data_IF_310760501079
#
_entry.id   IF_310760501079
#
_cell.length_a   1.000
_cell.length_b   1.000
_cell.length_c   1.000
_cell.angle_alpha   90.00
_cell.angle_beta   90.00
_cell.angle_gamma   90.00
#
_symmetry.space_group_name_H-M   'P 1'
#
loop_
_entity.id
_entity.type
_entity.pdbx_description
1 polymer ?
#
# COMPACT_ATOMS: atom_id res chain seq x y z
N UNK A 1 36.67 25.44 -26.26
CA UNK A 1 36.37 24.04 -25.15
C UNK A 1 35.47 24.18 -24.48
N UNK A 2 34.28 23.22 -25.60
CA UNK A 2 32.81 22.84 -25.27
C UNK A 2 32.61 22.77 -24.09
N UNK A 3 31.86 22.99 -23.29
CA UNK A 3 30.64 22.34 -22.12
C UNK A 3 29.83 21.78 -22.68
N UNK A 4 29.94 20.39 -23.13
CA UNK A 4 29.00 19.67 -23.46
C UNK A 4 27.83 19.16 -22.34
N UNK A 5 27.04 19.75 -21.63
CA UNK A 5 26.61 19.05 -20.55
C UNK A 5 25.06 18.34 -21.00
N UNK A 6 26.10 17.15 -21.20
CA UNK A 6 24.39 16.01 -21.91
C UNK A 6 23.12 16.33 -21.05
N UNK A 7 22.27 17.29 -21.24
CA UNK A 7 21.24 17.09 -20.87
C UNK A 7 20.32 15.75 -20.99
N UNK A 8 20.35 14.76 -19.92
CA UNK A 8 20.01 13.98 -19.90
C UNK A 8 18.41 13.52 -20.72
N UNK A 9 18.19 13.01 -21.93
CA UNK A 9 16.99 12.64 -22.24
C UNK A 9 15.99 12.23 -21.43
N UNK A 10 15.19 12.54 -21.15
CA UNK A 10 14.13 11.98 -19.91
C UNK A 10 12.83 11.43 -20.24
N UNK A 11 12.49 10.50 -19.70
CA UNK A 11 11.13 9.77 -20.78
C UNK A 11 10.27 9.14 -19.10
N UNK A 12 9.14 9.90 -18.75
CA UNK A 12 8.36 9.46 -17.66
C UNK A 12 7.08 8.65 -17.69
N UNK A 13 7.08 7.95 -17.10
CA UNK A 13 6.36 6.46 -17.07
C UNK A 13 4.75 6.92 -15.76
N UNK A 14 3.99 7.69 -15.80
CA UNK A 14 2.94 7.87 -14.95
C UNK A 14 2.28 6.76 -14.57
N UNK A 15 1.70 6.29 -13.29
CA UNK A 15 1.18 4.93 -12.92
C UNK A 15 0.08 5.28 -11.94
N UNK A 16 -1.06 5.16 -12.07
CA UNK A 16 -2.25 5.49 -10.91
C UNK A 16 -2.63 4.39 -9.94
N UNK A 17 -2.93 4.39 -8.65
CA UNK A 17 -3.12 3.52 -8.20
C UNK A 17 -4.21 3.87 -7.14
N UNK A 18 -5.63 3.79 -6.92
CA UNK A 18 -6.85 4.18 -5.59
C UNK A 18 -6.60 2.67 -5.06
N UNK A 19 -6.41 3.23 -3.67
CA UNK A 19 -6.11 2.34 -2.42
C UNK A 19 -7.42 2.90 -1.64
N UNK A 20 -8.22 1.49 -1.18
CA UNK A 20 -9.28 2.16 -0.23
C UNK A 20 -9.12 0.81 0.84
N UNK A 21 -8.81 1.89 2.50
CA UNK A 21 -8.56 1.29 3.45
C UNK A 21 -7.33 1.74 4.02
N UNK A 22 -6.35 2.14 3.12
CA UNK A 22 -4.92 2.37 3.72
C UNK A 22 -5.06 2.46 4.94
N UNK A 23 -5.66 2.77 5.88
CA UNK A 23 -5.25 3.09 7.12
C UNK A 23 -5.85 1.72 8.27
N UNK A 24 -5.89 1.04 7.26
CA UNK A 24 -6.18 -0.76 8.10
C UNK A 24 -4.99 -1.29 8.34
N UNK A 25 -5.30 -2.52 9.15
CA UNK A 25 -3.94 -3.12 9.64
C UNK A 25 -3.44 -3.50 8.22
N UNK A 26 -3.54 -4.37 7.21
CA UNK A 26 -3.20 -4.67 5.95
C UNK A 26 -3.30 -3.53 4.62
N UNK A 27 -3.83 -2.75 5.05
CA UNK A 27 -3.82 -1.58 3.85
C UNK A 27 -2.63 -0.86 4.60
N UNK A 28 -2.39 -0.36 5.60
CA UNK A 28 -1.75 0.73 6.05
C UNK A 28 -0.25 0.12 5.52
N UNK A 29 0.12 -1.60 6.28
CA UNK A 29 1.61 -2.33 5.35
C UNK A 29 1.55 -2.33 3.84
N UNK A 30 0.00 -2.69 3.38
CA UNK A 30 -0.18 -2.67 1.46
C UNK A 30 0.87 -1.53 0.97
N UNK A 31 0.67 -0.25 1.80
CA UNK A 31 1.08 1.16 1.41
C UNK A 31 2.61 1.03 1.87
N UNK A 32 3.06 1.00 2.55
CA UNK A 32 4.57 0.85 2.68
C UNK A 32 4.98 -0.31 1.79
N UNK A 33 4.69 -1.23 1.55
CA UNK A 33 5.07 -2.10 0.63
C UNK A 33 5.19 -1.61 -0.60
N UNK A 34 4.19 -1.46 -1.35
CA UNK A 34 4.06 -0.46 -2.49
C UNK A 34 5.37 0.89 -2.37
N UNK A 35 5.37 1.56 -1.68
CA UNK A 35 6.48 2.47 -1.58
C UNK A 35 8.03 1.77 -1.77
N UNK A 36 8.16 0.44 -1.54
CA UNK A 36 9.57 -0.11 -1.81
C UNK A 36 9.87 -0.19 -3.31
N UNK A 37 10.95 0.51 -4.00
CA UNK A 37 11.44 0.71 -5.06
C UNK A 37 11.73 -0.62 -5.40
N UNK A 38 12.06 -2.06 -4.70
CA UNK A 38 12.64 -3.72 -4.92
C UNK A 38 11.41 -4.00 -5.64
N UNK A 39 10.02 -3.68 -5.52
CA UNK A 39 8.66 -4.16 -5.56
C UNK A 39 8.37 -4.25 -7.25
N UNK A 40 8.72 -2.65 -7.72
CA UNK A 40 9.17 -2.36 -8.78
C UNK A 40 10.34 -2.99 -10.27
N UNK A 41 11.26 -3.29 -9.55
CA UNK A 41 12.70 -3.82 -9.98
C UNK A 41 12.54 -5.57 -9.97
N UNK A 42 11.88 -5.87 -9.33
CA UNK A 42 11.61 -7.56 -9.26
C UNK A 42 10.84 -8.00 -9.86
N UNK A 43 9.51 -6.93 -10.47
CA UNK A 43 8.75 -7.12 -11.33
C UNK A 43 9.26 -7.66 -12.23
N UNK A 44 10.32 -7.90 -12.98
CA UNK A 44 11.11 -8.87 -13.73
C UNK A 44 10.73 -8.74 -15.32
N UNK A 45 9.31 -7.98 -15.70
CA UNK A 45 8.96 -7.48 -17.18
C UNK A 45 8.82 -5.82 -17.40
N UNK A 46 8.15 -5.38 -16.10
CA UNK A 46 7.28 -4.44 -16.68
C UNK A 46 8.53 -3.12 -17.17
N UNK A 47 9.47 -3.32 -15.75
CA UNK A 47 10.70 -2.14 -16.34
C UNK A 47 11.09 -2.78 -17.71
N UNK A 48 11.67 -3.99 -17.53
CA UNK A 48 12.16 -4.39 -18.72
C UNK A 48 11.48 -3.86 -20.23
N UNK A 49 10.76 -4.06 -20.34
CA UNK A 49 8.97 -3.91 -21.71
C UNK A 49 9.24 -2.11 -21.54
N UNK A 50 9.44 -1.72 -20.69
CA UNK A 50 9.22 -0.03 -20.45
C UNK A 50 10.50 0.23 -20.99
N UNK A 51 11.48 -0.03 -21.18
CA UNK A 51 13.17 -0.01 -21.70
C UNK A 51 12.87 -0.16 -22.95
N UNK A 52 12.54 -1.55 -23.28
CA UNK A 52 12.73 -2.41 -24.50
C UNK A 52 12.04 -0.97 -25.75
N UNK A 53 10.81 -0.44 -25.34
CA UNK A 53 10.38 0.44 -26.06
C UNK A 53 11.31 1.55 -26.82
N UNK A 54 12.03 1.99 -25.85
CA UNK A 54 13.01 3.16 -25.86
C UNK A 54 14.66 2.37 -26.51
N UNK A 55 14.52 1.00 -26.76
CA UNK A 55 16.07 0.75 -26.98
C UNK A 55 16.88 1.37 -28.26
N UNK A 56 16.17 2.03 -28.95
CA UNK A 56 16.99 2.89 -30.61
C UNK A 56 16.85 4.40 -30.44
N UNK A 57 16.37 5.09 -29.15
CA UNK A 57 16.75 6.31 -28.50
C UNK A 57 18.29 6.64 -28.05
N UNK A 58 18.47 7.54 -27.29
CA UNK A 58 19.31 8.49 -26.82
C UNK A 58 18.78 8.60 -25.57
N UNK A 59 17.89 7.89 -25.06
CA UNK A 59 17.58 8.27 -23.80
C UNK A 59 18.21 7.52 -22.92
N UNK A 60 18.77 7.91 -21.45
CA UNK A 60 19.61 7.17 -20.63
C UNK A 60 19.26 7.53 -19.02
N UNK A 61 18.08 8.34 -18.80
CA UNK A 61 16.98 8.72 -17.82
C UNK A 61 15.51 7.98 -18.21
N UNK A 62 15.25 7.39 -17.16
CA UNK A 62 13.81 6.89 -16.96
C UNK A 62 13.23 7.52 -15.74
N UNK A 63 12.40 8.23 -15.44
CA UNK A 63 11.41 8.57 -14.62
C UNK A 63 10.09 8.01 -14.52
N UNK A 64 9.81 7.10 -13.00
CA UNK A 64 8.87 6.63 -13.19
C UNK A 64 7.68 7.03 -11.78
N UNK A 65 6.86 7.93 -12.08
CA UNK A 65 5.62 8.49 -11.42
C UNK A 65 5.44 7.14 -11.08
N UNK A 66 4.80 7.16 -9.52
CA UNK A 66 3.78 6.47 -8.67
C UNK A 66 2.97 6.96 -8.12
N UNK A 67 1.46 7.38 -8.55
CA UNK A 67 0.97 8.33 -7.80
C UNK A 67 -0.26 7.25 -6.60
N UNK A 68 -0.41 6.72 -5.82
CA UNK A 68 -1.59 6.38 -4.98
C UNK A 68 -2.22 7.46 -4.56
N UNK A 69 -3.36 7.40 -4.68
CA UNK A 69 -4.37 8.11 -3.79
C UNK A 69 -4.78 7.12 -3.03
N UNK A 70 -5.37 7.36 -1.47
CA UNK A 70 -5.62 6.49 -0.47
C UNK A 70 -6.98 7.17 -0.03
N UNK A 71 -8.47 6.64 0.01
CA UNK A 71 -9.52 7.04 0.55
C UNK A 71 -9.67 6.45 1.97
N UNK A 72 -9.88 7.63 2.78
CA UNK A 72 -10.06 6.87 3.97
C UNK A 72 -11.22 7.85 4.83
N UNK A 73 -11.47 7.04 6.39
CA UNK A 73 -12.49 7.89 6.94
C UNK A 73 -11.84 8.83 7.71
N UNK A 74 -10.64 8.58 7.94
CA UNK A 74 -9.79 9.53 8.72
C UNK A 74 -8.18 9.45 8.63
N UNK A 75 -7.24 10.44 8.84
CA UNK A 75 -5.61 10.21 8.87
C UNK A 75 -5.57 9.32 9.60
N UNK A 76 -4.00 8.35 8.80
CA UNK A 76 -3.38 7.97 10.09
C UNK A 76 -2.84 8.98 11.07
N UNK A 77 -2.27 9.31 12.33
CA UNK A 77 -2.00 10.78 12.75
C UNK A 77 -0.70 9.83 13.53
N UNK A 78 -0.71 8.38 12.93
CA UNK A 78 1.02 7.80 13.22
C UNK A 78 1.89 7.85 12.07
N UNK A 79 2.65 8.94 12.48
CA UNK A 79 4.04 8.82 11.74
C UNK A 79 4.84 7.75 11.41
N UNK A 80 4.33 6.30 10.52
CA UNK A 80 5.17 5.68 10.36
C UNK A 80 6.36 6.11 9.12
N UNK A 81 6.94 6.86 9.08
CA UNK A 81 7.77 6.94 8.29
C UNK A 81 8.23 5.82 7.94
N UNK A 82 8.03 5.47 6.65
CA UNK A 82 8.82 4.76 5.95
C UNK A 82 10.59 4.55 6.05
N UNK A 83 10.49 4.20 7.11
CA UNK A 83 12.18 4.39 7.05
C UNK A 83 12.60 2.94 6.11
N UNK A 84 13.06 3.79 4.71
CA UNK A 84 13.87 3.13 3.52
C UNK A 84 15.47 2.95 3.83
N UNK A 85 15.80 3.80 5.33
CA UNK A 85 17.27 3.24 5.57
C UNK A 85 17.49 2.16 5.46
N UNK A 86 17.07 0.96 5.29
CA UNK A 86 17.87 -0.45 5.16
C UNK A 86 17.25 -1.17 3.88
N UNK A 87 16.73 -0.32 2.64
CA UNK A 87 16.43 -0.78 1.63
C UNK A 87 17.35 -1.81 0.46
N UNK A 88 18.54 -0.95 0.66
CA UNK A 88 19.25 -2.20 -0.46
C UNK A 88 20.29 -2.54 -0.08
N UNK A 89 20.68 -2.96 1.31
CA UNK A 89 21.84 -4.24 1.32
C UNK A 89 21.15 -4.88 1.12
N UNK A 90 19.98 -5.67 0.81
CA UNK A 90 19.36 -7.13 0.40
C UNK A 90 18.97 -6.97 -1.03
N UNK A 91 19.04 -6.48 -2.04
CA UNK A 91 18.85 -5.94 -2.75
C UNK A 91 19.69 -6.81 -3.61
N UNK A 92 19.50 -8.28 -4.05
CA UNK A 92 19.99 -9.22 -5.29
C UNK A 92 19.23 -8.38 -6.35
N UNK A 93 19.34 -6.80 -7.02
CA UNK A 93 18.62 -6.49 -8.09
C UNK A 93 19.66 -7.15 -9.30
N UNK A 94 18.14 -7.56 -10.07
CA UNK A 94 18.99 -8.78 -11.47
C UNK A 94 19.70 -7.40 -12.29
N UNK A 95 20.58 -8.30 -13.21
CA UNK A 95 20.80 -7.14 -13.70
C UNK A 95 20.30 -6.31 -14.65
N UNK A 96 20.03 -5.61 -15.10
CA UNK A 96 18.88 -5.23 -16.38
C UNK A 96 19.47 -5.25 -17.81
N UNK A 97 18.17 -5.65 -18.61
CA UNK A 97 19.10 -5.90 -20.26
C UNK A 97 18.66 -4.53 -21.04
N UNK A 98 19.28 -4.02 -21.40
CA UNK A 98 18.71 -2.44 -22.34
C UNK A 98 19.80 -2.69 -23.34
N UNK A 99 19.51 -2.38 -24.73
CA UNK A 99 20.36 -1.65 -26.03
C UNK A 99 21.26 -3.54 -25.99
N UNK A 100 20.44 -4.27 -25.76
CA UNK A 100 21.40 -5.71 -25.88
C UNK A 100 22.66 -5.72 -25.00
N UNK A 101 22.66 -4.57 -23.74
CA UNK A 101 23.77 -4.62 -22.85
C UNK A 101 23.34 -4.46 -21.62
N UNK A 102 23.78 -5.53 -20.93
CA UNK A 102 23.52 -5.35 -19.26
C UNK A 102 24.26 -4.59 -18.17
N UNK A 103 23.19 -4.09 -17.51
CA UNK A 103 23.48 -2.98 -16.58
C UNK A 103 23.41 -4.00 -15.22
N UNK A 104 24.38 -3.21 -14.57
CA UNK A 104 24.63 -3.31 -13.01
C UNK A 104 24.34 -2.13 -12.16
N UNK A 105 23.75 -2.58 -10.79
CA UNK A 105 23.26 -1.38 -9.99
C UNK A 105 24.61 -0.95 -9.58
N UNK A 106 25.00 -0.07 -9.58
CA UNK A 106 26.84 0.91 -9.57
C UNK A 106 26.42 1.44 -7.85
N UNK A 107 25.28 2.41 -8.00
CA UNK A 107 25.30 3.17 -6.72
C UNK A 107 23.25 3.70 -6.51
N UNK A 108 23.41 3.96 -5.03
CA UNK A 108 21.97 4.38 -4.48
C UNK A 108 21.82 5.59 -4.01
N UNK A 109 21.18 6.59 -4.26
CA UNK A 109 20.84 7.51 -3.38
C UNK A 109 19.94 7.26 -2.07
N UNK A 110 20.26 5.93 -1.44
CA UNK A 110 19.70 6.02 -0.08
C UNK A 110 20.43 5.91 1.14
N UNK A 111 22.03 6.32 0.71
CA UNK A 111 23.92 6.36 1.32
C UNK A 111 23.83 7.76 1.24
N UNK A 112 23.89 9.06 1.33
CA UNK A 112 23.51 10.18 1.82
C UNK A 112 23.57 11.36 2.72
N UNK A 113 23.67 11.78 3.51
CA UNK A 113 23.12 12.64 4.54
C UNK A 113 22.15 13.77 4.21
N UNK A 114 21.61 13.88 5.43
CA UNK A 114 20.56 15.03 5.06
C UNK A 114 20.92 16.35 4.46
N UNK A 115 20.25 17.15 3.58
CA UNK A 115 20.30 17.93 2.39
C UNK A 115 21.36 19.47 2.88
N UNK A 116 21.79 19.47 4.36
CA UNK A 116 23.04 20.41 4.99
C UNK A 116 24.19 19.98 4.60
N UNK A 117 24.67 19.12 4.11
CA UNK A 117 26.50 18.78 3.77
C UNK A 117 26.68 18.38 2.33
N UNK A 118 25.69 18.36 1.33
CA UNK A 118 25.86 18.41 -0.49
C UNK A 118 25.85 19.64 -0.95
N UNK A 119 27.63 19.46 -1.89
CA UNK A 119 28.19 20.31 -2.46
C UNK A 119 27.59 20.87 -3.98
N UNK A 120 26.37 19.68 -3.91
CA UNK A 120 25.60 19.44 -5.09
C UNK A 120 23.89 19.26 -4.89
N UNK A 121 23.21 20.77 -4.70
CA UNK A 121 21.83 20.67 -4.69
C UNK A 121 20.74 19.97 -4.98
N UNK A 122 21.07 19.01 -6.36
CA UNK A 122 20.03 18.85 -7.03
C UNK A 122 20.11 16.97 -7.11
N UNK A 123 20.35 16.29 -5.88
CA UNK A 123 20.73 14.87 -5.67
C UNK A 123 20.49 14.69 -3.97
N UNK A 124 19.63 15.64 -3.09
CA UNK A 124 19.50 15.22 -2.39
C UNK A 124 17.49 14.73 -1.85
N UNK A 125 17.75 13.91 -0.59
CA UNK A 125 16.75 13.24 -0.47
C UNK A 125 15.33 14.11 -0.19
N UNK A 126 15.15 14.58 -0.94
CA UNK A 126 13.65 15.55 -0.68
C UNK A 126 12.37 14.65 -0.43
N UNK A 127 12.28 14.30 0.62
CA UNK A 127 11.24 13.32 1.29
C UNK A 127 10.42 15.05 1.75
N UNK A 128 9.99 15.89 0.53
CA UNK A 128 8.80 16.73 0.90
C UNK A 128 7.63 16.21 1.28
N UNK A 129 7.29 16.62 2.71
CA UNK A 129 5.90 15.97 3.51
C UNK A 129 5.48 17.75 3.47
N UNK A 130 4.57 17.53 2.15
CA UNK A 130 3.59 18.90 2.34
C UNK A 130 2.50 18.51 3.00
N UNK A 131 1.77 18.62 3.85
CA UNK A 131 0.31 18.75 4.88
C UNK A 131 -0.32 19.94 4.77
N UNK A 132 -0.75 19.96 3.54
CA UNK A 132 -2.22 20.61 3.63
C UNK A 132 -3.41 20.03 3.47
N UNK A 133 -4.31 20.88 4.23
CA UNK A 133 -5.80 20.72 4.72
C UNK A 133 -6.29 21.17 3.39
N UNK A 134 -6.57 20.71 2.53
CA UNK A 134 -8.10 21.20 1.45
C UNK A 134 -9.20 20.81 2.06
N UNK A 135 -9.92 22.42 1.63
CA UNK A 135 -11.73 21.99 1.95
C UNK A 135 -12.11 22.20 0.29
N UNK A 136 -12.07 21.46 -0.37
CA UNK A 136 -12.74 21.54 -1.88
C UNK A 136 -14.37 21.53 -1.07
N UNK A 137 -14.89 22.48 -2.00
CA UNK A 137 -16.23 22.76 -1.59
C UNK A 137 -16.52 22.83 -2.98
N UNK A 138 -16.73 21.50 -3.16
CA UNK A 138 -17.51 20.97 -4.58
C UNK A 138 -19.32 20.84 -4.41
N UNK A 139 -19.96 21.50 -5.66
CA UNK A 139 -21.23 21.11 -5.97
C UNK A 139 -21.80 19.63 -6.37
N UNK A 140 -21.07 18.47 -5.82
CA UNK A 140 -21.64 17.73 -6.93
C UNK A 140 -23.23 17.64 -6.51
N UNK A 141 -23.83 17.11 -7.22
CA UNK A 141 -25.28 17.19 -6.96
C UNK A 141 -26.29 18.41 -6.28
N UNK A 142 -25.88 19.54 -6.61
CA UNK A 142 -26.28 20.67 -5.40
C UNK A 142 -26.15 20.54 -3.75
N UNK A 143 -24.85 19.88 -3.75
CA UNK A 143 -24.46 19.64 -2.19
C UNK A 143 -22.89 19.51 -2.47
N UNK A 144 -22.69 20.78 -1.25
CA UNK A 144 -21.35 20.87 -0.89
C UNK A 144 -20.32 20.13 0.01
N UNK A 145 -19.08 19.38 -0.84
CA UNK A 145 -18.53 18.46 -0.25
C UNK A 145 -17.58 18.51 0.39
N UNK A 146 -16.87 19.04 1.72
CA UNK A 146 -15.61 19.25 1.97
C UNK A 146 -15.08 18.16 2.21
N UNK A 147 -13.46 18.24 1.47
CA UNK A 147 -12.51 16.76 1.50
C UNK A 147 -11.10 17.42 1.96
N UNK A 148 -10.99 17.06 3.45
CA UNK A 148 -9.63 16.86 3.95
C UNK A 148 -8.43 16.44 3.07
N UNK A 149 -7.37 16.41 2.36
CA UNK A 149 -6.48 15.82 2.15
C UNK A 149 -4.89 15.53 2.46
N UNK A 150 -4.08 14.99 2.07
CA UNK A 150 -2.53 14.92 2.96
C UNK A 150 -2.13 14.86 1.60
N UNK A 151 -0.62 15.48 1.76
CA UNK A 151 0.15 14.77 0.35
C UNK A 151 1.40 14.55 0.80
N UNK A 152 2.20 13.58 0.48
CA UNK A 152 3.60 13.20 0.50
C UNK A 152 4.40 12.74 -0.33
N UNK A 153 5.14 12.97 -0.89
CA UNK A 153 6.09 12.90 -2.23
C UNK A 153 7.69 12.67 -1.68
N UNK A 154 8.26 11.49 -2.11
CA UNK A 154 9.17 10.63 -1.78
C UNK A 154 10.05 10.35 -3.38
N UNK A 155 11.12 10.29 -3.24
CA UNK A 155 11.71 10.11 -4.49
C UNK A 155 13.62 9.20 -4.56
N UNK A 156 13.16 8.62 -5.54
CA UNK A 156 14.78 7.70 -5.12
C UNK A 156 15.38 7.57 -6.15
N UNK A 157 16.83 7.69 -6.67
CA UNK A 157 17.29 7.55 -7.64
C UNK A 157 18.57 6.03 -7.92
N UNK A 158 18.47 5.62 -8.82
CA UNK A 158 19.13 4.41 -8.80
C UNK A 158 20.29 4.83 -10.20
N UNK A 159 21.22 4.18 -9.92
CA UNK A 159 22.29 4.27 -11.07
C UNK A 159 23.07 3.20 -11.83
N UNK A 160 22.72 2.70 -12.52
CA UNK A 160 23.08 1.20 -13.15
C UNK A 160 24.14 1.48 -14.49
N UNK A 161 25.02 0.71 -14.40
CA UNK A 161 26.68 0.84 -15.20
C UNK A 161 26.40 -0.31 -16.18
N UNK A 162 26.86 -0.03 -17.22
CA UNK A 162 27.21 -1.37 -18.06
C UNK A 162 28.74 -1.40 -18.04
N UNK A 163 28.99 -2.50 -18.94
CA UNK A 163 30.97 -2.75 -18.80
C UNK A 163 31.33 -1.97 -19.29
N UNK A 164 30.60 -1.22 -20.49
CA UNK A 164 30.99 -0.20 -21.60
C UNK A 164 31.50 1.08 -20.76
N UNK A 165 30.93 1.22 -19.72
CA UNK A 165 30.80 2.44 -18.45
C UNK A 165 29.84 3.61 -19.15
N UNK A 166 28.80 2.65 -19.75
CA UNK A 166 27.28 3.15 -19.78
C UNK A 166 26.73 3.57 -18.94
N UNK A 167 26.18 4.99 -18.57
CA UNK A 167 25.31 5.11 -17.53
C UNK A 167 23.60 4.68 -17.72
N UNK A 168 22.88 4.32 -16.88
CA UNK A 168 21.40 3.96 -17.00
C UNK A 168 21.00 4.99 -15.57
N UNK A 169 19.93 5.79 -15.58
CA UNK A 169 19.83 6.22 -14.44
C UNK A 169 17.99 5.74 -14.17
N UNK A 170 17.73 5.81 -13.04
CA UNK A 170 16.41 5.34 -13.49
C UNK A 170 15.54 5.98 -11.67
N UNK A 171 15.23 6.84 -12.03
CA UNK A 171 13.89 7.79 -10.85
C UNK A 171 12.93 7.19 -10.32
N UNK A 172 12.81 7.14 -9.21
CA UNK A 172 11.26 7.04 -8.66
C UNK A 172 10.55 8.27 -8.09
N UNK A 173 9.85 8.19 -8.23
CA UNK A 173 8.53 9.31 -7.60
C UNK A 173 7.65 8.39 -7.44
N UNK A 174 7.79 8.64 -6.30
CA UNK A 174 6.54 8.45 -5.24
C UNK A 174 5.47 9.51 -4.56
N UNK A 175 4.37 9.93 -4.90
CA UNK A 175 2.99 10.82 -4.36
C UNK A 175 1.90 10.12 -4.09
N UNK A 176 2.35 10.03 -2.42
CA UNK A 176 0.68 9.46 -1.96
C UNK A 176 -0.38 10.62 -1.79
N UNK A 177 -1.34 10.80 -1.85
CA UNK A 177 -2.28 11.50 -2.01
C UNK A 177 -3.46 10.55 -1.02
N UNK A 178 -4.32 11.50 0.45
CA UNK A 178 -4.85 10.68 1.45
C UNK A 178 -5.55 11.72 1.05
N UNK A 179 -6.92 10.98 0.55
CA UNK A 179 -8.16 11.90 1.12
C UNK A 179 -8.93 11.31 2.29
N UNK A 180 -9.91 12.32 2.76
CA UNK A 180 -10.59 11.75 3.86
C UNK A 180 -11.59 12.04 3.71
N UNK A 181 -12.57 11.58 3.28
CA UNK A 181 -14.17 11.23 3.62
C UNK A 181 -14.56 10.11 4.76
N UNK A 182 -15.03 11.32 6.07
CA UNK A 182 -15.74 10.19 7.03
C UNK A 182 -16.75 9.57 6.76
N UNK A 183 -18.05 10.12 5.76
CA UNK A 183 -18.80 9.23 5.46
C UNK A 183 -18.63 8.56 4.18
N UNK A 184 -18.31 7.07 4.56
CA UNK A 184 -18.39 6.43 3.40
C UNK A 184 -19.54 5.73 2.55
N UNK A 185 -20.91 6.36 3.41
CA UNK A 185 -21.83 5.58 2.21
C UNK A 185 -21.87 6.21 0.69
N UNK A 186 -21.27 7.50 0.92
CA UNK A 186 -20.90 8.57 0.02
C UNK A 186 -19.69 8.01 -1.09
N UNK A 187 -19.06 7.82 -0.63
CA UNK A 187 -17.74 7.32 -1.85
C UNK A 187 -17.77 6.65 -2.61
N UNK A 188 -18.74 5.98 -3.06
CA UNK A 188 -18.93 5.24 -4.32
C UNK A 188 -19.44 6.18 -5.30
N UNK A 189 -20.06 6.92 -4.75
CA UNK A 189 -21.29 8.23 -5.58
C UNK A 189 -20.15 9.37 -5.77
N UNK A 190 -19.03 9.63 -5.03
CA UNK A 190 -18.01 10.70 -4.67
C UNK A 190 -17.08 10.54 -5.82
N UNK A 191 -16.96 9.07 -6.04
CA UNK A 191 -15.26 8.99 -7.02
C UNK A 191 -15.29 8.96 -8.48
N UNK A 192 -16.23 9.38 -8.97
CA UNK A 192 -16.50 10.07 -10.20
C UNK A 192 -15.79 11.26 -10.47
N UNK A 193 -16.68 12.40 -9.42
CA UNK A 193 -16.51 13.43 -9.12
C UNK A 193 -15.23 13.75 -9.20
N UNK A 194 -14.41 13.18 -7.97
CA UNK A 194 -13.43 14.09 -7.84
C UNK A 194 -12.23 13.35 -8.87
N UNK A 195 -12.66 12.37 -9.24
CA UNK A 195 -11.21 11.85 -10.07
C UNK A 195 -11.62 12.71 -11.69
N UNK A 196 -12.06 13.40 -12.11
CA UNK A 196 -12.76 14.25 -13.13
C UNK A 196 -11.75 15.42 -13.81
N UNK A 197 -10.74 15.26 -13.55
CA UNK A 197 -9.52 16.40 -13.76
C UNK A 197 -9.98 17.47 -13.82
N UNK A 198 -10.99 18.08 -13.46
CA UNK A 198 -11.57 19.24 -12.89
C UNK A 198 -11.04 19.40 -11.35
N UNK A 199 -10.78 19.29 -10.59
CA UNK A 199 -10.93 18.55 -9.62
C UNK A 199 -9.21 19.12 -8.55
N UNK A 200 -9.16 20.42 -8.58
CA UNK A 200 -7.79 21.11 -8.95
C UNK A 200 -7.39 21.00 -7.05
N UNK A 201 -6.70 20.13 -6.52
CA UNK A 201 -6.32 20.12 -5.02
C UNK A 201 -5.25 21.79 -4.79
N UNK A 202 -5.67 22.45 -4.13
CA UNK A 202 -4.94 23.97 -3.92
C UNK A 202 -4.34 23.74 -2.50
N UNK A 203 -3.18 23.74 -2.31
CA UNK A 203 -2.39 23.59 -0.73
C UNK A 203 -2.91 24.82 0.02
N UNK A 204 -2.46 24.90 1.06
CA UNK A 204 -3.08 25.82 2.55
C UNK A 204 -1.88 26.49 1.93
N UNK A 205 -0.68 26.39 1.44
CA UNK A 205 0.57 27.33 1.43
C UNK A 205 0.57 27.54 -0.14
N UNK A 206 0.50 29.28 -0.35
CA UNK A 206 0.25 29.30 -1.66
C UNK A 206 1.24 29.48 -2.46
N UNK A 207 2.37 28.65 -2.47
CA UNK A 207 3.86 28.78 -2.82
C UNK A 207 3.71 27.23 -3.81
N UNK A 208 2.86 26.34 -3.40
CA UNK A 208 3.14 25.32 -4.08
C UNK A 208 1.90 24.75 -5.75
N UNK A 209 2.51 24.02 -6.36
CA UNK A 209 2.06 23.71 -7.85
C UNK A 209 0.37 22.66 -7.30
N UNK A 210 -0.52 23.31 -7.87
CA UNK A 210 -1.62 23.04 -7.81
C UNK A 210 -1.96 21.37 -8.11
N UNK A 211 -2.06 20.07 -7.80
CA UNK A 211 -1.79 18.70 -8.28
C UNK A 211 -3.71 18.29 -8.78
N UNK A 212 -3.40 18.56 -10.08
CA UNK A 212 -5.01 18.16 -10.77
C UNK A 212 -5.08 16.08 -10.34
N UNK A 213 -6.09 15.62 -9.41
CA UNK A 213 -6.71 14.47 -9.61
C UNK A 213 -6.77 14.18 -11.20
N UNK A 214 -6.12 12.79 -11.74
CA UNK A 214 -6.73 12.73 -13.12
C UNK A 214 -7.87 11.75 -13.15
N UNK A 215 -8.17 11.57 -14.49
CA UNK A 215 -9.53 11.14 -14.59
C UNK A 215 -9.23 9.60 -13.75
N UNK A 216 -10.76 9.32 -13.94
CA UNK A 216 -10.69 8.51 -13.69
C UNK A 216 -10.92 6.92 -13.86
N UNK A 217 -10.84 7.21 -15.24
CA UNK A 217 -10.08 6.25 -16.86
C UNK A 217 -8.50 6.11 -16.82
N UNK A 218 -7.44 7.04 -16.00
CA UNK A 218 -6.34 7.09 -15.85
C UNK A 218 -5.95 6.09 -15.08
N UNK A 219 -7.09 5.73 -13.97
CA UNK A 219 -6.48 5.13 -12.70
C UNK A 219 -7.15 3.65 -12.99
N UNK A 220 -6.05 2.90 -13.80
CA UNK A 220 -5.88 1.65 -14.19
C UNK A 220 -5.96 0.18 -12.92
N UNK A 221 -5.61 0.75 -11.98
CA UNK A 221 -5.49 -0.46 -10.77
C UNK A 221 -6.29 -0.01 -9.44
N UNK A 222 -7.18 -0.40 -8.82
CA UNK A 222 -7.44 -0.28 -7.21
C UNK A 222 -7.52 -1.28 -6.61
N UNK A 223 -7.04 -1.26 -5.36
CA UNK A 223 -6.64 -2.19 -4.43
C UNK A 223 -7.54 -1.79 -2.64
N UNK A 224 -8.30 -3.31 -3.00
CA UNK A 224 -9.26 -2.48 -1.73
C UNK A 224 -9.18 -3.91 -0.41
N UNK A 225 -8.58 -2.70 0.47
CA UNK A 225 -8.62 -3.75 1.85
C UNK A 225 -9.45 -3.37 2.96
N UNK A 226 -10.47 -2.62 2.29
CA UNK A 226 -11.72 -2.64 3.11
C UNK A 226 -12.02 -3.63 3.88
N UNK A 227 -12.20 -3.54 5.40
CA UNK A 227 -12.81 -4.44 6.25
C UNK A 227 -13.64 -4.26 7.41
N UNK A 228 -14.30 -4.43 8.25
CA UNK A 228 -14.89 -4.33 9.65
C UNK A 228 -14.90 -5.30 10.60
N UNK A 229 -13.94 -5.00 11.86
CA UNK A 229 -14.00 -5.69 13.10
C UNK A 229 -15.30 -5.33 13.34
N UNK A 230 -15.33 -6.41 14.53
CA UNK A 230 -16.34 -6.30 15.55
C UNK A 230 -16.77 -5.50 16.48
N UNK A 231 -15.29 -5.06 16.93
CA UNK A 231 -15.46 -3.35 17.63
C UNK A 231 -15.86 -2.28 16.87
N UNK A 232 -15.07 -2.11 15.80
CA UNK A 232 -15.67 -1.28 14.83
C UNK A 232 -17.07 -0.61 14.54
N UNK A 233 -17.74 -2.07 14.19
CA UNK A 233 -19.28 -2.45 13.69
C UNK A 233 -20.29 -1.81 15.07
N UNK A 234 -19.86 -2.08 16.02
CA UNK A 234 -20.85 -1.78 17.45
C UNK A 234 -20.26 0.48 17.58
N UNK A 235 -19.49 0.42 17.30
CA UNK A 235 -18.77 2.04 17.42
C UNK A 235 -19.38 3.00 16.37
N UNK A 236 -19.79 2.71 15.41
CA UNK A 236 -19.89 3.34 13.82
C UNK A 236 -21.16 3.11 13.72
N UNK A 237 -22.15 2.68 13.82
CA UNK A 237 -23.40 1.85 13.90
C UNK A 237 -23.43 1.56 12.44
N UNK A 238 -22.31 1.18 11.46
CA UNK A 238 -22.89 0.14 10.16
C UNK A 238 -22.58 -0.90 10.34
N UNK A 239 -23.31 -1.66 9.83
CA UNK A 239 -23.45 -3.11 9.27
C UNK A 239 -21.98 -3.70 8.76
N UNK A 240 -21.40 -5.14 9.03
CA UNK A 240 -20.27 -5.36 8.86
C UNK A 240 -20.84 -5.79 7.10
N UNK A 241 -22.40 -6.02 7.02
CA UNK A 241 -22.39 -6.67 5.88
C UNK A 241 -22.43 -5.33 4.64
N UNK A 242 -22.50 -4.21 4.59
CA UNK A 242 -22.66 -2.97 4.70
C UNK A 242 -21.28 -2.53 4.01
N UNK A 243 -19.82 -2.54 4.69
CA UNK A 243 -18.88 -2.47 4.32
C UNK A 243 -18.16 -3.55 3.96
N UNK A 244 -18.74 -4.94 4.36
CA UNK A 244 -17.94 -5.76 3.13
C UNK A 244 -18.41 -6.34 1.92
N UNK A 245 -19.60 -5.92 1.72
CA UNK A 245 -20.36 -6.47 0.77
C UNK A 245 -20.69 -5.45 -0.74
N UNK A 246 -21.88 -4.34 0.29
CA UNK A 246 -22.24 -3.35 -0.62
C UNK A 246 -21.55 -2.15 -0.88
N UNK A 247 -20.82 -1.66 -0.11
CA UNK A 247 -20.25 -0.72 -0.53
C UNK A 247 -18.89 -0.74 -1.33
N UNK A 248 -18.42 -2.10 -0.93
CA UNK A 248 -17.13 -2.62 -2.02
C UNK A 248 -17.75 -2.51 -3.36
N UNK A 249 -19.06 -3.24 -3.34
CA UNK A 249 -19.39 -3.96 -4.71
C UNK A 249 -20.05 -2.12 -5.52
N UNK A 250 -20.52 -1.28 -4.88
CA UNK A 250 -20.32 -0.33 -5.16
C UNK A 250 -19.54 0.86 -5.97
N UNK A 251 -18.32 0.59 -4.99
CA UNK A 251 -17.41 1.47 -5.66
C UNK A 251 -16.54 0.98 -6.29
N UNK A 252 -16.94 -0.56 -6.92
CA UNK A 252 -15.78 -1.41 -7.64
C UNK A 252 -17.01 -0.82 -9.22
N UNK A 253 -18.16 -1.25 -8.85
CA UNK A 253 -19.47 -0.41 -9.90
C UNK A 253 -18.75 1.06 -10.82
N UNK A 254 -18.79 2.03 -9.60
CA UNK A 254 -18.23 2.98 -10.18
C UNK A 254 -17.14 3.56 -10.58
N UNK A 255 -15.79 2.51 -10.11
CA UNK A 255 -14.55 2.32 -10.69
C UNK A 255 -14.60 1.88 -12.13
N UNK A 256 -15.15 0.81 -12.50
CA UNK A 256 -15.59 -0.27 -13.81
C UNK A 256 -15.78 0.77 -14.96
N UNK A 257 -16.38 1.96 -14.70
CA UNK A 257 -16.54 2.82 -15.87
C UNK A 257 -15.99 2.96 -17.06
N UNK A 258 -14.85 2.72 -17.32
CA UNK A 258 -14.56 2.51 -18.46
C UNK A 258 -13.63 0.48 -18.58
N UNK A 259 -13.13 0.37 -19.64
CA UNK A 259 -12.58 -1.25 -20.08
C UNK A 259 -10.97 -1.13 -19.25
N UNK A 260 -10.46 -1.93 -19.41
CA UNK A 260 -8.99 -2.34 -18.41
C UNK A 260 -8.99 -1.92 -17.32
N UNK A 261 -9.91 -2.08 -16.29
CA UNK A 261 -9.57 -2.08 -14.63
C UNK A 261 -9.46 -2.97 -14.35
N UNK A 262 -8.13 -3.48 -13.37
CA UNK A 262 -7.61 -4.40 -12.20
C UNK A 262 -8.01 -4.01 -11.31
N UNK A 263 -8.48 -5.01 -10.23
CA UNK A 263 -9.35 -4.86 -8.65
C UNK A 263 -8.75 -5.82 -7.92
N UNK A 264 -7.81 -5.55 -7.00
CA UNK A 264 -7.09 -6.32 -6.04
C UNK A 264 -7.99 -6.13 -4.85
N UNK A 265 -8.62 -7.01 -4.38
CA UNK A 265 -9.17 -7.47 -3.10
C UNK A 265 -8.41 -8.41 -2.31
N UNK A 266 -8.71 -7.82 -0.69
CA UNK A 266 -8.78 -8.65 0.47
C UNK A 266 -9.81 -9.46 1.05
N UNK A 267 -10.32 -10.77 0.86
CA UNK A 267 -11.22 -11.19 1.57
C UNK A 267 -10.80 -12.30 2.63
N UNK A 268 -11.22 -13.36 2.14
CA UNK A 268 -10.58 -14.42 3.65
C UNK A 268 -10.66 -15.54 2.97
N UNK A 269 -10.07 -16.69 3.52
CA UNK A 269 -10.50 -18.27 3.22
C UNK A 269 -11.91 -18.46 3.61
N UNK A 270 -12.10 -18.94 2.45
CA UNK A 270 -13.42 -19.37 2.04
C UNK A 270 -13.76 -20.72 1.31
N UNK A 271 -14.91 -21.41 1.58
CA UNK A 271 -15.08 -22.70 0.71
C UNK A 271 -16.51 -22.76 0.68
N UNK A 272 -17.11 -23.16 -0.28
CA UNK A 272 -18.70 -23.62 -0.34
C UNK A 272 -19.25 -24.31 1.07
N UNK A 273 -18.59 -24.94 1.90
CA UNK A 273 -19.08 -25.53 2.81
C UNK A 273 -18.89 -24.59 4.03
N UNK A 274 -18.12 -23.68 4.15
CA UNK A 274 -18.16 -23.12 5.47
C UNK A 274 -19.32 -21.62 4.96
N UNK A 275 -18.87 -21.42 3.81
CA UNK A 275 -19.91 -19.79 3.47
C UNK A 275 -21.22 -20.58 3.27
N UNK A 276 -21.50 -21.41 3.58
CA UNK A 276 -22.93 -22.12 3.74
C UNK A 276 -23.19 -21.81 5.69
N UNK A 277 -22.71 -22.37 6.58
CA UNK A 277 -22.67 -22.15 7.94
C UNK A 277 -22.77 -20.81 8.62
N UNK A 278 -22.15 -20.41 7.85
CA UNK A 278 -21.38 -18.89 8.48
C UNK A 278 -21.34 -17.47 7.72
N UNK A 279 -22.90 -16.63 8.28
CA UNK A 279 -23.25 -15.43 7.47
C UNK A 279 -21.95 -14.32 6.98
N UNK A 280 -20.43 -14.18 7.85
CA UNK A 280 -19.39 -13.46 7.43
C UNK A 280 -18.65 -14.27 5.93
N UNK A 281 -18.38 -15.60 6.10
CA UNK A 281 -18.18 -16.09 4.71
C UNK A 281 -18.90 -16.27 3.57
N UNK A 282 -20.06 -16.26 4.10
CA UNK A 282 -21.06 -16.37 2.69
C UNK A 282 -21.25 -15.16 1.90
N UNK A 283 -21.18 -13.84 2.91
CA UNK A 283 -20.98 -12.33 2.88
C UNK A 283 -19.75 -12.04 1.45
N UNK A 284 -18.31 -12.69 2.16
CA UNK A 284 -17.15 -12.77 1.19
C UNK A 284 -17.51 -13.53 -0.24
N UNK A 285 -17.47 -14.78 -0.41
CA UNK A 285 -18.33 -15.26 -0.82
C UNK A 285 -19.18 -15.09 -2.16
N UNK A 286 -20.40 -14.19 -1.61
CA UNK A 286 -21.26 -13.43 -2.38
C UNK A 286 -20.64 -12.34 -3.11
N UNK A 287 -19.68 -11.56 -2.50
CA UNK A 287 -18.86 -10.86 -3.04
C UNK A 287 -18.05 -10.72 -3.85
N UNK A 288 -17.06 -12.28 -3.87
CA UNK A 288 -16.07 -12.27 -4.85
C UNK A 288 -16.98 -13.02 -6.03
N UNK A 289 -18.20 -13.73 -6.00
CA UNK A 289 -19.05 -14.04 -7.10
C UNK A 289 -19.41 -12.50 -8.22
N UNK A 290 -19.64 -11.59 -6.99
CA UNK A 290 -20.72 -10.56 -7.92
C UNK A 290 -19.66 -9.69 -8.39
N UNK A 291 -18.52 -9.71 -7.77
CA UNK A 291 -17.47 -8.61 -8.66
C UNK A 291 -17.07 -9.18 -10.14
N UNK A 292 -16.95 -10.91 -10.09
CA UNK A 292 -16.68 -11.49 -11.13
C UNK A 292 -17.92 -11.44 -12.09
N UNK A 293 -18.95 -11.61 -12.15
CA UNK A 293 -20.48 -11.67 -12.42
C UNK A 293 -21.44 -10.95 -13.13
N UNK A 294 -21.30 -9.14 -12.51
CA UNK A 294 -22.34 -8.55 -12.22
C UNK A 294 -21.64 -6.82 -12.44
N UNK A 295 -20.16 -6.83 -12.49
CA UNK A 295 -19.74 -5.78 -13.15
C UNK A 295 -20.02 -5.35 -14.59
N UNK A 296 -20.08 -4.43 -14.93
CA UNK A 296 -20.18 -4.05 -16.40
C UNK A 296 -19.74 -2.41 -16.84
N UNK A 297 -18.93 -2.33 -17.26
CA UNK A 297 -18.23 -3.17 -18.02
C UNK A 297 -17.29 -4.09 -17.24
N UNK A 298 -17.01 -5.21 -17.15
CA UNK A 298 -16.38 -6.22 -16.40
C UNK A 298 -15.04 -5.66 -16.27
N UNK A 299 -13.84 -6.37 -15.24
CA UNK A 299 -12.54 -6.36 -15.05
C UNK A 299 -12.17 -6.49 -16.49
N UNK A 300 -11.27 -6.57 -16.12
CA UNK A 300 -10.20 -6.73 -16.90
C UNK A 300 -9.08 -8.16 -16.37
N UNK A 301 -9.22 -7.74 -15.07
CA UNK A 301 -8.52 -8.54 -14.11
C UNK A 301 -8.64 -8.09 -12.84
N UNK A 302 -9.38 -9.47 -12.48
CA UNK A 302 -9.51 -9.63 -10.50
C UNK A 302 -8.95 -10.47 -9.69
N UNK A 303 -8.15 -9.77 -9.10
CA UNK A 303 -7.22 -10.71 -7.93
C UNK A 303 -7.71 -10.85 -6.88
N UNK A 304 -7.95 -12.11 -6.10
CA UNK A 304 -8.50 -12.29 -5.02
C UNK A 304 -7.61 -12.86 -3.66
N UNK A 305 -7.25 -12.19 -2.79
CA UNK A 305 -6.19 -12.79 -2.08
C UNK A 305 -6.97 -13.06 -0.91
N UNK A 306 -7.19 -14.55 -0.31
CA UNK A 306 -7.83 -15.54 0.50
C UNK A 306 -7.02 -15.67 1.51
N UNK A 307 -6.44 -15.25 2.58
CA UNK A 307 -5.90 -15.00 4.10
C UNK A 307 -6.45 -16.03 4.90
N UNK A 308 -6.12 -16.45 5.18
CA UNK A 308 -6.63 -17.00 6.82
C UNK A 308 -6.36 -16.28 7.73
N UNK A 309 -6.51 -16.68 9.16
CA UNK A 309 -6.28 -15.84 10.17
C UNK A 309 -5.32 -14.52 10.02
N UNK A 310 -5.24 -13.52 10.42
CA UNK A 310 -3.88 -12.84 10.43
C UNK A 310 -3.03 -12.76 11.65
N UNK A 311 -2.01 -13.04 11.63
CA UNK A 311 -0.90 -13.02 12.39
C UNK A 311 -0.52 -11.40 12.46
N UNK A 312 -0.69 -10.67 13.29
CA UNK A 312 -0.27 -9.19 12.87
C UNK A 312 -0.69 -8.41 14.41
N UNK A 313 -0.19 -7.38 14.95
CA UNK A 313 -0.53 -5.98 16.00
C UNK A 313 -1.49 -5.30 14.92
N UNK A 314 -2.67 -5.09 15.24
CA UNK A 314 -3.85 -4.15 14.71
C UNK A 314 -3.46 -2.90 15.73
N UNK A 315 -2.62 -2.71 16.92
CA UNK A 315 -1.85 -1.39 17.54
C UNK A 315 -0.36 -1.11 17.17
N UNK A 316 -0.38 0.01 16.40
CA UNK A 316 1.11 0.05 16.16
C UNK A 316 1.79 -0.18 18.06
N UNK A 317 3.00 -0.83 17.59
CA UNK A 317 3.66 -0.62 18.68
C UNK A 317 4.32 1.01 18.65
N UNK A 318 3.93 1.56 19.86
CA UNK A 318 4.51 2.80 20.21
C UNK A 318 6.08 1.68 21.03
N UNK A 319 7.19 1.91 20.32
CA UNK A 319 8.60 1.70 20.19
C UNK A 319 8.87 1.22 21.97
N UNK A 320 8.25 -0.24 22.16
CA UNK A 320 8.16 -1.11 23.62
C UNK A 320 9.84 -0.97 23.44
N UNK A 321 10.77 -0.46 24.11
CA UNK A 321 11.91 -1.04 24.73
C UNK A 321 11.20 -1.74 26.10
N UNK A 322 10.59 -2.44 26.04
CA UNK A 322 9.92 -3.25 27.15
C UNK A 322 11.04 -4.51 27.28
N UNK A 323 12.37 -4.58 27.02
CA UNK A 323 13.55 -4.95 27.14
C UNK A 323 13.56 -5.61 28.84
N UNK A 324 13.62 -6.33 28.95
CA UNK A 324 13.73 -6.73 30.45
C UNK A 324 14.99 -6.27 30.91
N UNK A 325 15.18 -5.19 31.69
CA UNK A 325 16.93 -4.79 32.19
C UNK A 325 16.96 -5.71 32.95
N UNK A 326 18.48 -6.38 32.36
CA UNK A 326 19.14 -7.27 33.91
C UNK A 326 19.94 -6.55 34.61
N UNK A 327 19.50 -7.22 35.67
CA UNK A 327 20.52 -7.01 36.62
C UNK A 327 21.52 -8.11 37.51
N UNK A 328 23.01 -8.16 37.87
CA UNK A 328 23.75 -9.53 37.98
C UNK A 328 22.55 -9.61 39.53
N UNK A 329 22.09 -8.46 40.58
CA UNK A 329 21.70 -9.06 42.07
C UNK A 329 19.93 -9.82 41.65
N UNK A 330 19.73 -10.50 42.44
CA UNK A 330 18.38 -10.75 42.67
C UNK A 330 17.52 -10.35 42.84
N UNK A 331 17.86 -9.37 43.42
CA UNK A 331 16.51 -9.08 44.42
C UNK A 331 16.34 -7.74 43.57
N UNK A 332 16.93 -6.89 42.28
CA UNK A 332 16.69 -5.61 41.32
C UNK A 332 16.34 -6.32 40.53
N UNK A 333 16.83 -8.04 40.14
CA UNK A 333 16.35 -8.41 38.57
C UNK A 333 14.86 -8.42 39.39
N UNK A 334 14.34 -9.22 40.47
CA UNK A 334 13.01 -9.18 40.63
C UNK A 334 12.39 -8.28 40.84
N UNK A 335 12.79 -7.07 41.02
CA UNK A 335 12.13 -5.59 41.41
C UNK A 335 11.81 -5.37 39.80
N UNK A 336 13.14 -5.51 38.36
CA UNK A 336 12.91 -5.14 37.23
C UNK A 336 11.76 -5.92 36.85
N UNK A 337 12.05 -7.31 37.11
CA UNK A 337 10.88 -8.56 36.40
C UNK A 337 9.57 -8.06 36.76
N UNK A 338 9.34 -7.33 37.93
CA UNK A 338 7.88 -6.40 38.52
C UNK A 338 7.56 -5.49 37.78
N UNK A 339 8.17 -4.56 37.57
CA UNK A 339 8.11 -3.62 36.84
C UNK A 339 7.49 -3.22 35.26
N UNK A 340 8.28 -4.63 35.23
CA UNK A 340 8.14 -5.48 33.57
C UNK A 340 6.59 -6.03 33.35
N UNK A 341 6.64 -6.64 34.25
CA UNK A 341 5.21 -7.45 34.12
C UNK A 341 3.82 -6.14 34.35
N UNK A 342 4.40 -5.07 34.86
CA UNK A 342 3.46 -4.35 35.19
C UNK A 342 2.89 -3.14 33.77
N UNK A 343 4.25 -2.72 33.32
CA UNK A 343 4.51 -2.34 32.24
C UNK A 343 3.67 -3.00 31.05
N UNK A 344 4.13 -4.06 30.98
CA UNK A 344 3.24 -4.99 30.17
C UNK A 344 1.78 -5.78 30.75
N UNK A 345 1.65 -5.36 31.39
CA UNK A 345 -0.26 -5.76 31.85
C UNK A 345 -1.15 -4.38 31.33
N UNK A 346 -0.16 -3.33 31.91
CA UNK A 346 -0.79 -1.88 31.80
C UNK A 346 -1.14 -1.74 29.67
N UNK A 347 0.30 -2.08 29.28
CA UNK A 347 0.69 -2.34 27.80
C UNK A 347 -0.95 -3.04 26.95
N UNK A 348 -1.11 -4.45 27.70
CA UNK A 348 -1.81 -4.89 27.36
C UNK A 348 -3.10 -4.54 27.28
N UNK A 349 -3.50 -3.92 28.88
CA UNK A 349 -5.52 -3.26 29.18
C UNK A 349 -5.57 -2.50 27.69
N UNK A 350 -4.28 -1.43 27.83
CA UNK A 350 -4.59 -0.37 26.47
C UNK A 350 -4.77 -0.84 25.26
N UNK A 351 -4.43 -1.70 25.09
CA UNK A 351 -4.41 -2.98 23.55
C UNK A 351 -5.75 -3.23 23.49
N UNK A 352 -6.25 -3.80 24.58
CA UNK A 352 -7.37 -4.02 24.78
C UNK A 352 -8.77 -2.93 24.27
N UNK A 353 -8.19 -2.09 24.87
CA UNK A 353 -9.20 -0.94 25.09
C UNK A 353 -9.33 -0.42 23.13
N UNK A 354 -7.93 -0.43 22.95
CA UNK A 354 -8.07 -0.02 21.27
C UNK A 354 -9.08 -0.26 20.25
N UNK A 355 -8.16 -1.77 20.50
CA UNK A 355 -9.13 -3.06 19.34
C UNK A 355 -9.80 -4.18 19.70
N UNK A 356 -10.62 -3.93 20.97
CA UNK A 356 -11.28 -4.97 21.49
C UNK A 356 -10.77 -6.33 21.76
N UNK A 357 -10.97 -6.75 22.97
CA UNK A 357 -10.86 -8.10 23.59
C UNK A 357 -10.80 -9.44 22.49
N UNK A 358 -12.24 -9.25 21.61
CA UNK A 358 -12.27 -10.58 20.63
C UNK A 358 -11.22 -10.37 19.69
N UNK A 359 -10.57 -9.03 19.50
CA UNK A 359 -9.49 -8.96 18.09
C UNK A 359 -8.14 -9.15 18.83
N UNK A 360 -7.72 -9.41 20.16
CA UNK A 360 -6.67 -9.58 20.70
C UNK A 360 -6.52 -10.70 20.90
N UNK A 361 -8.02 -11.54 21.34
CA UNK A 361 -7.58 -13.19 21.30
C UNK A 361 -7.59 -13.67 19.83
N UNK A 362 -7.88 -13.36 18.80
CA UNK A 362 -7.92 -13.69 17.34
C UNK A 362 -6.54 -13.25 17.05
N UNK A 363 -5.47 -12.74 17.77
CA UNK A 363 -4.23 -12.08 17.40
C UNK A 363 -3.39 -13.22 18.21
N UNK A 364 -3.40 -13.30 19.68
CA UNK A 364 -2.98 -14.44 20.40
C UNK A 364 -3.17 -15.98 19.94
N UNK A 365 -4.51 -16.33 19.22
CA UNK A 365 -4.67 -17.88 18.43
C UNK A 365 -4.09 -17.90 17.07
N UNK A 366 -4.00 -16.75 16.55
CA UNK A 366 -3.51 -17.15 15.18
C UNK A 366 -1.93 -16.95 15.24
N UNK A 367 -1.23 -16.42 16.20
CA UNK A 367 0.22 -16.41 16.70
C UNK A 367 0.19 -17.62 17.41
N UNK A 368 -0.53 -18.42 18.16
CA UNK A 368 0.15 -19.87 18.58
C UNK A 368 -0.18 -20.43 17.38
N UNK A 369 -1.31 -20.74 16.57
CA UNK A 369 -1.32 -21.23 15.62
C UNK A 369 -0.57 -21.55 14.03
N UNK A 370 0.18 -20.42 14.14
CA UNK A 370 0.90 -20.49 13.22
C UNK A 370 1.73 -21.49 12.75
N UNK A 371 2.00 -22.23 11.39
CA UNK A 371 3.05 -22.94 11.41
C UNK A 371 2.67 -24.36 12.21
N UNK A 372 1.59 -24.75 13.07
CA UNK A 372 1.49 -25.87 13.42
C UNK A 372 0.76 -26.56 12.91
N UNK A 373 1.04 -27.86 13.03
CA UNK A 373 0.23 -29.45 11.83
C UNK A 373 -1.41 -28.89 12.14
N UNK A 374 -2.14 -29.42 11.11
CA UNK A 374 -3.65 -29.14 11.00
C UNK A 374 -3.99 -27.73 11.15
N UNK A 375 -3.12 -26.96 11.31
CA UNK A 375 -3.67 -25.39 11.21
C UNK A 375 -4.56 -24.67 10.02
N UNK A 376 -4.15 -25.89 8.46
CA UNK A 376 -4.42 -25.72 7.33
C UNK A 376 -6.12 -25.79 7.38
N UNK A 377 -6.88 -26.53 8.04
CA UNK A 377 -8.63 -26.92 8.13
C UNK A 377 -9.26 -25.87 8.73
N UNK A 378 -8.43 -24.77 9.97
CA UNK A 378 -8.89 -23.45 10.14
C UNK A 378 -8.64 -22.35 9.05
N UNK A 379 -7.87 -22.70 7.82
CA UNK A 379 -7.54 -21.75 6.37
C UNK A 379 -5.97 -20.88 6.67
N UNK A 380 -4.91 -21.91 7.81
CA UNK A 380 -3.87 -21.43 7.30
C UNK A 380 -3.35 -19.82 8.04
N UNK A 381 -2.64 -20.01 8.89
CA UNK A 381 -2.81 -18.73 9.40
C UNK A 381 -1.66 -18.10 9.13
N UNK A 382 -1.20 -16.61 8.54
CA UNK A 382 -0.55 -16.04 7.81
C UNK A 382 -0.25 -14.41 8.30
N UNK A 383 0.71 -14.20 8.39
CA UNK A 383 1.38 -12.79 8.72
C UNK A 383 0.72 -11.55 7.99
N UNK A 384 0.32 -10.66 8.36
CA UNK A 384 -0.51 -9.34 7.90
C UNK A 384 0.50 -8.94 6.90
N UNK A 385 1.95 -8.82 7.27
CA UNK A 385 2.90 -7.93 6.36
C UNK A 385 2.95 -9.64 4.96
N UNK A 386 3.46 -10.18 5.12
CA UNK A 386 3.36 -11.62 3.80
C UNK A 386 1.73 -11.21 3.07
N UNK A 387 0.64 -10.83 3.71
CA UNK A 387 -0.43 -10.43 2.79
C UNK A 387 -0.67 -9.63 1.84
N UNK A 388 0.26 -8.51 2.72
CA UNK A 388 0.23 -6.97 2.37
C UNK A 388 1.55 -7.35 1.27
N UNK A 389 2.69 -7.31 1.57
CA UNK A 389 3.34 -7.61 0.28
C UNK A 389 2.98 -8.55 -1.11
N UNK A 390 2.06 -9.61 -0.55
CA UNK A 390 1.45 -10.21 -1.73
C UNK A 390 0.25 -9.46 -2.33
N UNK A 391 -0.22 -8.81 -1.72
CA UNK A 391 -0.85 -7.55 -2.42
C UNK A 391 -0.37 -6.77 -3.28
N UNK A 392 0.32 -5.86 -2.61
CA UNK A 392 1.37 -4.81 -3.50
C UNK A 392 1.86 -5.71 -4.80
N UNK A 393 2.17 -6.88 -4.37
CA UNK A 393 3.29 -7.39 -5.64
C UNK A 393 2.68 -7.77 -6.89
N UNK A 394 1.41 -8.27 -6.71
CA UNK A 394 0.11 -8.79 -7.36
C UNK A 394 -0.79 -7.24 -8.04
N UNK A 395 -0.85 -6.22 -7.27
CA UNK A 395 -0.91 -4.72 -8.19
C UNK A 395 0.03 -4.30 -8.65
N UNK A 396 1.49 -4.97 -8.75
CA UNK A 396 2.66 -4.34 -9.13
C UNK A 396 2.38 -5.16 -10.69
N UNK A 397 2.69 -6.54 -10.43
CA UNK A 397 2.31 -7.13 -11.45
C UNK A 397 1.89 -7.68 -12.94
N UNK A 398 0.97 -7.07 -13.37
CA UNK A 398 -0.13 -7.46 -14.06
C UNK A 398 0.28 -9.39 -14.87
N UNK A 399 -0.83 -9.84 -14.30
CA UNK A 399 -0.92 -11.31 -14.58
C UNK A 399 -1.81 -11.62 -16.12
N UNK A 400 -1.39 -12.71 -16.73
CA UNK A 400 -2.33 -12.83 -17.99
C UNK A 400 -4.18 -13.87 -17.05
N UNK A 401 -5.02 -13.26 -17.22
CA UNK A 401 -5.83 -14.01 -17.15
C UNK A 401 -6.89 -13.06 -16.49
N UNK A 402 -8.28 -13.19 -16.35
CA UNK A 402 -9.86 -12.41 -15.67
C UNK A 402 -9.64 -12.74 -14.32
N UNK A 403 -9.52 -13.73 -13.65
CA UNK A 403 -9.39 -14.12 -12.59
C UNK A 403 -8.34 -14.77 -11.49
N UNK A 404 -7.83 -14.30 -11.09
CA UNK A 404 -6.31 -14.75 -10.14
C UNK A 404 -7.04 -15.25 -8.41
N UNK A 405 -7.03 -15.84 -7.78
CA UNK A 405 -7.42 -16.15 -6.30
C UNK A 405 -6.25 -16.46 -5.93
N UNK A 406 -5.27 -15.60 -5.09
CA UNK A 406 -4.43 -16.23 -3.90
C UNK A 406 -4.50 -16.77 -2.72
N UNK A 407 -4.13 -18.16 -2.93
CA UNK A 407 -4.37 -18.89 -1.53
C UNK A 407 -3.81 -18.67 -0.25
N UNK A 408 -4.32 -18.92 0.88
CA UNK A 408 -2.92 -18.39 1.86
C UNK A 408 -1.79 -18.77 2.28
N UNK A 409 -1.48 -20.09 2.14
CA UNK A 409 -0.44 -20.88 1.99
C UNK A 409 0.36 -19.85 0.72
N UNK A 410 -0.42 -19.93 -0.72
CA UNK A 410 0.34 -19.27 -1.67
C UNK A 410 1.41 -17.80 -1.08
N UNK A 411 0.43 -17.14 -0.26
CA UNK A 411 0.91 -15.39 0.08
C UNK A 411 2.20 -16.12 0.95
N UNK A 412 2.06 -16.95 2.20
CA UNK A 412 3.13 -17.63 2.68
C UNK A 412 4.30 -17.91 1.77
N UNK A 413 4.38 -18.53 0.63
CA UNK A 413 5.47 -18.91 0.05
C UNK A 413 5.72 -17.31 -1.21
N UNK A 414 5.31 -16.68 -1.72
CA UNK A 414 5.69 -15.35 -2.19
C UNK A 414 6.12 -14.54 -1.70
N UNK A 415 6.78 -14.97 -0.20
CA UNK A 415 8.06 -14.23 0.70
C UNK A 415 8.94 -15.10 1.33
#
# INVERSE_FOLDING_TARGET
MSNNHNLSKNQPFNDHILLLGSTGLIGSLTLEELLKVELYLDAGNDLESKLKLYENSDINHFTLNKFFYCINRKLNNEKRSPANEYLVERCRVTPLVFRKQQYYLHNNTSATPPASQSSNPSLGNNVFEEDGTIHLTQTVDNRSVTLNFKQTRQSYQLEYLSKDLRNLLITFHFTIVQLVFEDSTQWADLLPSIFSEEVKLIPEETNNISLKLPHLDEVKTMICTLGTNSSSAKHNCYDRYFVDYHLTLQIAQNFTSCKDKRLIIITSFNNSLISHIFPYFKTKYQLENDLQNKLSPALSQLVVLRPGPLVGNHASYYHKDLRLRYSPSLSEQLENYREWCWEYKKAFVKEIRKIGFKTKASELIAKAMYRKPGSSFLGYCVPASKTAYATAYMATKPILGELRIVSSKEIDHLT
#
